data_IF_457013476969
#
_entry.id   IF_457013476969
#
_cell.length_a   1.000
_cell.length_b   1.000
_cell.length_c   1.000
_cell.angle_alpha   90.00
_cell.angle_beta   90.00
_cell.angle_gamma   90.00
#
_symmetry.space_group_name_H-M   'P 1'
#
loop_
_entity.id
_entity.type
_entity.pdbx_description
1 polymer ?
#
# COMPACT_ATOMS: atom_id res chain seq x y z
N UNK A 1 -31.08 8.63 -6.98
CA UNK A 1 -30.63 8.67 -5.67
C UNK A 1 -29.32 7.48 -6.19
N UNK A 2 -28.61 7.38 -5.59
CA UNK A 2 -27.15 7.09 -5.58
C UNK A 2 -27.26 5.27 -5.15
N UNK A 3 -26.97 4.16 -5.79
CA UNK A 3 -27.24 3.25 -4.67
C UNK A 3 -26.38 3.15 -4.00
N UNK A 4 -26.19 2.77 -2.54
CA UNK A 4 -25.13 2.65 -1.57
C UNK A 4 -23.58 1.79 -1.90
N UNK A 5 -23.73 0.81 -2.67
CA UNK A 5 -23.53 -0.06 -3.41
C UNK A 5 -22.56 0.02 -4.57
N UNK A 6 -23.53 1.20 -4.93
CA UNK A 6 -22.48 1.79 -6.45
C UNK A 6 -21.60 2.63 -6.00
N UNK A 7 -21.52 2.92 -4.90
CA UNK A 7 -20.18 3.91 -4.53
C UNK A 7 -18.83 3.09 -4.18
N UNK A 8 -19.17 1.70 -4.58
CA UNK A 8 -17.81 0.81 -4.26
C UNK A 8 -17.36 0.44 -5.43
N UNK A 9 -18.19 0.89 -6.77
CA UNK A 9 -18.04 0.32 -8.04
C UNK A 9 -16.82 0.78 -8.32
N UNK A 10 -16.03 0.22 -9.25
CA UNK A 10 -14.11 0.30 -9.70
C UNK A 10 -14.18 0.26 -11.00
N UNK A 11 -15.51 -0.29 -11.45
CA UNK A 11 -15.17 -0.41 -13.36
C UNK A 11 -15.13 0.87 -14.17
N UNK A 12 -14.35 0.59 -14.51
CA UNK A 12 -13.22 1.38 -15.62
C UNK A 12 -12.43 2.48 -14.69
N UNK A 13 -11.92 2.24 -13.56
CA UNK A 13 -10.68 2.61 -13.00
C UNK A 13 -9.35 1.89 -13.01
N UNK A 14 -8.51 2.62 -13.52
CA UNK A 14 -6.84 2.01 -13.51
C UNK A 14 -5.90 1.55 -12.23
N UNK A 15 -5.76 0.73 -11.74
CA UNK A 15 -4.79 0.76 -10.13
C UNK A 15 -3.62 0.62 -10.41
N UNK A 16 -2.90 1.34 -10.21
CA UNK A 16 -1.00 1.28 -10.13
C UNK A 16 -0.81 0.47 -8.25
N UNK A 17 -0.19 -0.70 -8.55
CA UNK A 17 0.15 -1.25 -6.56
C UNK A 17 1.06 -1.55 -6.54
N UNK A 18 2.27 -0.81 -6.51
CA UNK A 18 3.68 -1.09 -6.14
C UNK A 18 4.14 -2.42 -5.15
N UNK A 19 5.04 -3.25 -5.49
CA UNK A 19 5.20 -4.41 -4.66
C UNK A 19 4.61 -4.83 -4.67
N UNK A 20 3.80 -5.61 -5.89
CA UNK A 20 2.27 -6.22 -5.54
C UNK A 20 2.66 -7.37 -6.76
N UNK A 21 3.89 -8.21 -6.57
CA UNK A 21 4.09 -9.36 -6.59
C UNK A 21 4.25 -10.85 -6.39
N UNK A 22 3.55 -10.48 -5.23
CA UNK A 22 3.32 -11.25 -3.42
C UNK A 22 2.48 -10.14 -2.77
N UNK A 23 2.02 -11.00 -1.39
CA UNK A 23 2.09 -10.74 -0.69
C UNK A 23 0.75 -9.92 -0.24
N UNK A 24 0.94 -8.78 0.64
CA UNK A 24 -0.49 -7.61 0.42
C UNK A 24 -1.15 -7.37 -0.85
N UNK A 25 0.66 -6.65 -1.24
CA UNK A 25 0.19 -5.81 -2.72
C UNK A 25 -0.42 -6.75 -3.75
N UNK A 26 -0.39 -8.39 -4.00
CA UNK A 26 -1.41 -8.99 -4.57
C UNK A 26 -2.63 -9.14 -4.15
N UNK A 27 -2.57 -9.49 -2.94
CA UNK A 27 -3.94 -9.63 -2.39
C UNK A 27 -4.92 -8.09 -2.85
N UNK A 28 -4.86 -6.98 -3.10
CA UNK A 28 -5.03 -5.85 -3.32
C UNK A 28 -5.26 -6.31 -4.40
N UNK A 29 -4.05 -6.22 -5.65
CA UNK A 29 -4.52 -6.59 -6.61
C UNK A 29 -5.63 -7.47 -7.01
N UNK A 30 -5.73 -8.11 -6.45
CA UNK A 30 -7.31 -9.92 -6.97
C UNK A 30 -8.08 -8.52 -6.41
N UNK A 31 -8.30 -8.33 -5.20
CA UNK A 31 -9.86 -7.48 -4.99
C UNK A 31 -9.93 -6.72 -5.65
N UNK A 32 -9.11 -5.61 -5.84
CA UNK A 32 -9.53 -4.41 -6.85
C UNK A 32 -10.16 -5.25 -7.96
N UNK A 33 -9.30 -5.82 -8.60
CA UNK A 33 -9.89 -6.69 -10.22
C UNK A 33 -11.06 -7.15 -9.86
N UNK A 34 -11.43 -8.17 -8.54
CA UNK A 34 -13.03 -8.32 -8.69
C UNK A 34 -13.67 -7.30 -8.67
N UNK A 35 -13.27 -6.22 -8.26
CA UNK A 35 -14.25 -4.95 -8.13
C UNK A 35 -14.53 -4.01 -9.14
N UNK A 36 -14.12 -4.97 -10.28
CA UNK A 36 -14.01 -4.53 -11.42
C UNK A 36 -12.91 -3.36 -12.25
N UNK A 37 -11.83 -3.32 -11.17
CA UNK A 37 -10.65 -2.27 -11.53
C UNK A 37 -9.26 -3.21 -12.94
N UNK A 38 -9.36 -2.05 -13.63
CA UNK A 38 -7.67 -2.83 -14.58
C UNK A 38 -6.41 -2.47 -13.15
N UNK A 39 -5.77 -3.43 -13.37
CA UNK A 39 -4.69 -3.58 -12.25
C UNK A 39 -3.25 -3.45 -13.16
N UNK A 40 -2.20 -2.42 -12.67
CA UNK A 40 -0.91 -2.70 -12.91
C UNK A 40 -0.47 -2.76 -11.98
N UNK A 41 0.69 -4.26 -11.97
CA UNK A 41 1.22 -4.76 -10.73
C UNK A 41 2.56 -4.03 -11.32
N UNK A 42 3.57 -3.90 -10.56
CA UNK A 42 4.31 -3.38 -10.01
C UNK A 42 5.67 -4.18 -9.35
N UNK A 43 6.95 -4.19 -9.67
CA UNK A 43 8.08 -4.55 -8.82
C UNK A 43 9.44 -4.95 -9.66
N UNK A 44 10.46 -5.32 -9.75
CA UNK A 44 11.78 -5.20 -9.78
C UNK A 44 11.98 -6.65 -10.78
N UNK A 45 11.51 -7.53 -10.66
CA UNK A 45 11.59 -8.61 -11.42
C UNK A 45 10.20 -9.16 -12.86
N UNK A 46 10.25 -9.02 -13.90
CA UNK A 46 9.71 -9.26 -14.71
C UNK A 46 9.05 -10.33 -14.96
N UNK A 47 9.42 -11.71 -14.20
CA UNK A 47 9.29 -12.95 -14.51
C UNK A 47 8.28 -13.18 -13.32
N UNK A 48 8.55 -12.44 -12.20
CA UNK A 48 7.65 -12.65 -10.92
C UNK A 48 6.32 -11.99 -11.31
N UNK A 49 6.36 -10.94 -11.94
CA UNK A 49 5.41 -10.16 -12.35
C UNK A 49 4.19 -10.88 -13.31
N UNK A 50 5.28 -11.43 -13.87
CA UNK A 50 4.07 -12.43 -15.21
C UNK A 50 3.69 -13.71 -14.73
N UNK A 51 4.35 -14.23 -13.71
CA UNK A 51 3.93 -15.30 -12.89
C UNK A 51 2.45 -14.68 -12.19
N UNK A 52 2.41 -13.63 -11.74
CA UNK A 52 1.40 -13.12 -10.64
C UNK A 52 0.26 -12.56 -11.45
N UNK A 53 1.11 -11.86 -12.71
CA UNK A 53 -0.49 -11.49 -13.60
C UNK A 53 -1.48 -12.99 -13.87
N UNK A 54 -0.44 -14.09 -14.39
CA UNK A 54 -1.69 -15.16 -15.12
C UNK A 54 -2.24 -15.77 -13.75
N UNK A 55 -2.01 -15.58 -12.48
CA UNK A 55 -2.81 -16.26 -11.47
C UNK A 55 -3.86 -15.16 -10.86
N UNK A 56 -4.13 -13.65 -11.31
CA UNK A 56 -4.87 -13.12 -11.37
C UNK A 56 -6.02 -13.45 -12.17
N UNK A 57 -7.18 -14.21 -11.35
CA UNK A 57 -8.24 -14.90 -12.29
C UNK A 57 -9.51 -13.68 -12.43
N UNK A 58 -9.66 -12.87 -13.29
CA UNK A 58 -10.36 -11.79 -13.58
C UNK A 58 -10.48 -11.57 -14.56
N UNK A 59 -11.61 -10.65 -15.60
CA UNK A 59 -11.35 -10.45 -17.03
C UNK A 59 -11.64 -8.86 -17.09
N UNK A 60 -10.70 -8.38 -16.12
CA UNK A 60 -9.59 -7.18 -16.20
C UNK A 60 -8.72 -6.98 -16.76
N UNK A 61 -8.11 -5.41 -17.57
CA UNK A 61 -6.72 -6.04 -17.70
C UNK A 61 -5.73 -6.05 -16.75
N UNK A 62 -4.63 -6.80 -17.14
CA UNK A 62 -3.47 -6.76 -16.04
C UNK A 62 -2.58 -6.18 -16.79
N UNK A 63 -1.83 -5.15 -16.35
CA UNK A 63 -0.96 -4.27 -16.82
C UNK A 63 0.39 -4.88 -16.05
N UNK A 64 1.40 -4.85 -16.75
CA UNK A 64 2.88 -4.80 -16.06
C UNK A 64 3.97 -4.04 -15.67
N UNK A 65 4.22 -3.13 -14.80
CA UNK A 65 5.08 -1.98 -14.88
C UNK A 65 6.60 -2.43 -14.06
N UNK A 66 7.80 -3.24 -15.02
CA UNK A 66 8.50 -3.46 -14.27
C UNK A 66 9.77 -1.96 -13.76
N UNK A 67 9.95 -1.63 -12.79
CA UNK A 67 10.47 -0.75 -11.99
C UNK A 67 10.80 -0.60 -10.55
N UNK A 68 12.33 -0.28 -10.05
CA UNK A 68 12.31 0.08 -8.77
C UNK A 68 11.90 1.24 -8.02
N UNK A 69 11.53 0.95 -7.33
CA UNK A 69 10.41 2.45 -6.92
C UNK A 69 11.86 3.37 -5.78
N UNK A 70 12.84 2.70 -5.85
CA UNK A 70 13.93 3.68 -5.45
C UNK A 70 14.36 4.35 -6.34
N UNK A 71 14.49 3.82 -7.51
CA UNK A 71 15.00 4.49 -8.84
C UNK A 71 13.64 5.77 -9.43
N UNK A 72 14.01 6.96 -9.13
CA UNK A 72 12.93 8.14 -9.67
C UNK A 72 13.14 8.11 -11.22
N UNK A 73 13.58 7.78 -11.77
CA UNK A 73 13.93 7.79 -13.54
C UNK A 73 13.38 6.57 -13.87
N UNK A 74 13.49 5.68 -13.09
CA UNK A 74 12.58 4.23 -14.03
C UNK A 74 11.53 5.01 -13.77
N UNK A 75 10.93 5.11 -12.21
CA UNK A 75 9.25 5.56 -12.13
C UNK A 75 8.84 6.35 -12.91
N UNK A 76 9.55 7.63 -13.31
CA UNK A 76 9.14 8.99 -13.93
C UNK A 76 8.85 8.14 -15.03
N UNK A 77 9.54 7.60 -16.44
CA UNK A 77 9.77 6.61 -17.14
C UNK A 77 8.71 5.87 -17.86
N UNK A 78 8.72 4.89 -16.69
CA UNK A 78 7.53 3.91 -16.58
C UNK A 78 5.88 4.49 -16.70
N UNK A 79 5.90 5.39 -15.56
CA UNK A 79 4.81 5.57 -15.29
C UNK A 79 4.62 6.78 -16.38
N UNK A 80 4.92 8.02 -16.97
CA UNK A 80 4.99 9.11 -18.41
C UNK A 80 4.53 7.85 -19.68
N UNK A 81 5.04 6.97 -19.80
CA UNK A 81 4.85 6.24 -20.66
C UNK A 81 3.51 5.33 -20.62
N UNK A 82 2.82 4.72 -19.62
CA UNK A 82 2.15 4.72 -19.26
C UNK A 82 0.86 4.98 -19.83
N UNK A 83 1.08 6.42 -18.97
CA UNK A 83 -0.16 7.41 -18.67
C UNK A 83 -0.26 7.87 -20.12
N UNK A 84 0.31 8.24 -20.93
CA UNK A 84 0.79 8.53 -22.49
C UNK A 84 -0.06 7.78 -23.47
N UNK A 85 0.45 6.42 -23.23
CA UNK A 85 0.01 5.55 -24.85
C UNK A 85 -0.73 4.50 -24.05
N UNK A 86 -1.48 4.20 -22.70
CA UNK A 86 -2.59 2.69 -22.99
C UNK A 86 -3.68 3.20 -21.85
N UNK A 87 -3.17 4.20 -20.61
CA UNK A 87 -4.51 4.56 -19.61
C UNK A 87 -4.30 5.30 -18.58
N UNK A 88 -5.29 6.13 -18.05
CA UNK A 88 -5.37 6.93 -16.95
C UNK A 88 -4.79 5.79 -15.57
N UNK A 89 -3.80 6.76 -14.79
CA UNK A 89 -3.86 5.74 -13.56
C UNK A 89 -4.95 6.72 -12.47
N UNK A 90 -6.22 5.92 -11.67
CA UNK A 90 -7.06 6.52 -11.60
C UNK A 90 -7.06 6.73 -9.66
N UNK A 91 -5.82 5.28 -9.13
CA UNK A 91 -5.78 4.94 -8.20
C UNK A 91 -4.42 4.22 -8.44
N UNK A 92 -3.59 4.97 -6.97
CA UNK A 92 -2.32 4.41 -6.96
C UNK A 92 -2.30 4.05 -5.42
N UNK A 93 -2.02 2.97 -5.39
CA UNK A 93 -1.35 2.17 -3.86
C UNK A 93 0.33 1.87 -3.84
N UNK A 94 0.44 2.67 -2.77
CA UNK A 94 1.85 3.08 -2.44
C UNK A 94 2.18 1.63 -1.57
N UNK A 95 2.75 0.29 -1.99
CA UNK A 95 2.45 -0.72 -1.02
C UNK A 95 3.94 -1.34 -0.55
N UNK A 96 4.78 -1.10 -1.61
CA UNK A 96 6.59 -1.55 -1.85
C UNK A 96 6.91 -1.21 -0.37
N UNK A 97 7.61 -1.75 0.15
CA UNK A 97 8.37 -1.57 1.74
C UNK A 97 9.11 -2.85 1.80
N UNK A 98 9.93 -2.35 3.13
CA UNK A 98 10.76 -3.80 3.28
C UNK A 98 11.19 -3.50 4.77
N UNK A 99 11.49 -4.61 5.46
CA UNK A 99 11.61 -4.52 6.97
C UNK A 99 13.16 -4.99 7.42
N UNK A 100 13.91 -4.34 8.29
CA UNK A 100 14.95 -4.94 9.03
C UNK A 100 14.87 -5.18 10.76
N UNK A 101 15.24 -5.94 11.43
CA UNK A 101 15.34 -6.30 12.68
C UNK A 101 16.64 -6.32 13.69
N UNK A 102 16.80 -5.68 14.37
CA UNK A 102 18.02 -5.31 15.22
C UNK A 102 18.25 -4.74 16.55
N UNK A 103 19.02 -4.87 17.30
CA UNK A 103 19.14 -4.09 18.29
C UNK A 103 19.47 -2.85 17.91
N UNK A 104 18.66 -2.02 18.63
CA UNK A 104 18.98 -0.62 18.18
C UNK A 104 20.52 -0.21 17.62
N UNK A 105 21.05 0.10 19.10
CA UNK A 105 22.29 0.33 19.16
C UNK A 105 23.48 -0.79 18.54
N UNK A 106 23.03 -1.47 17.80
CA UNK A 106 23.53 -2.52 16.54
C UNK A 106 23.36 -2.42 15.29
N UNK A 107 21.71 -1.32 15.33
CA UNK A 107 20.92 -1.69 13.57
C UNK A 107 22.64 -0.69 12.76
N UNK A 108 22.61 -1.50 11.95
CA UNK A 108 23.25 -1.05 10.75
C UNK A 108 23.21 0.33 9.78
N UNK A 109 23.97 1.37 9.46
CA UNK A 109 23.47 2.33 8.91
C UNK A 109 22.52 2.51 7.77
N UNK A 110 23.99 1.36 7.12
CA UNK A 110 23.06 1.17 5.21
C UNK A 110 21.58 0.61 5.65
N UNK A 111 21.43 -0.55 6.60
CA UNK A 111 20.19 -0.82 6.47
C UNK A 111 18.80 0.34 7.22
N UNK A 112 19.37 1.29 7.55
CA UNK A 112 18.32 2.76 8.04
C UNK A 112 18.59 2.85 6.72
N UNK A 113 19.20 3.98 5.58
CA UNK A 113 19.38 4.17 4.68
C UNK A 113 18.36 3.77 3.74
N UNK A 114 18.61 2.10 3.39
CA UNK A 114 17.80 1.61 2.99
C UNK A 114 16.70 1.51 2.85
N UNK A 115 15.83 1.27 4.67
CA UNK A 115 14.43 1.54 4.72
C UNK A 115 13.96 2.49 5.10
N UNK A 116 14.24 4.09 4.95
CA UNK A 116 14.61 5.42 4.16
C UNK A 116 13.82 5.57 2.68
N UNK A 117 14.90 4.81 1.94
CA UNK A 117 14.80 4.74 0.95
C UNK A 117 13.60 4.38 -0.23
N UNK A 118 13.41 2.85 0.35
CA UNK A 118 12.30 1.95 0.10
C UNK A 118 10.95 2.64 1.01
N UNK A 119 10.79 2.70 2.24
CA UNK A 119 9.54 2.90 3.03
C UNK A 119 9.20 4.40 2.77
N UNK A 120 10.51 5.60 2.49
CA UNK A 120 9.86 6.35 2.63
C UNK A 120 9.59 7.39 1.29
N UNK A 121 10.91 7.49 0.91
CA UNK A 121 10.73 8.20 -0.42
C UNK A 121 10.33 7.81 -1.72
N UNK A 122 10.73 6.34 -1.62
CA UNK A 122 9.45 5.76 -2.48
C UNK A 122 8.51 6.01 -2.88
N UNK A 123 7.33 6.52 -1.77
CA UNK A 123 6.12 6.77 -1.57
C UNK A 123 6.33 8.58 -1.78
N UNK A 124 6.76 9.08 -1.73
CA UNK A 124 6.79 10.08 -2.24
C UNK A 124 7.25 10.01 -3.44
N UNK A 125 8.51 9.54 -4.04
CA UNK A 125 8.28 9.38 -5.56
C UNK A 125 7.61 9.36 -6.24
N UNK A 126 6.60 8.06 -6.27
CA UNK A 126 5.64 7.56 -6.62
C UNK A 126 4.78 8.32 -6.97
N UNK A 127 3.97 8.61 -5.74
CA UNK A 127 3.29 9.99 -5.30
C UNK A 127 3.03 11.09 -6.52
N UNK A 128 4.58 11.86 -6.65
CA UNK A 128 4.51 12.85 -6.92
C UNK A 128 4.60 12.82 -8.56
N UNK A 129 5.07 12.09 -8.86
CA UNK A 129 4.86 11.55 -10.55
C UNK A 129 3.50 11.35 -10.63
N UNK A 130 2.74 9.60 -10.38
CA UNK A 130 1.15 10.14 -10.62
C UNK A 130 0.39 10.83 -10.07
N UNK A 131 0.50 12.24 -9.35
CA UNK A 131 -0.35 13.33 -9.19
C UNK A 131 -0.43 14.42 -9.91
N UNK A 132 0.93 14.49 -10.51
CA UNK A 132 0.91 15.35 -11.90
C UNK A 132 -0.39 15.07 -12.64
N UNK A 133 -0.33 14.01 -13.12
CA UNK A 133 -1.52 13.64 -13.95
C UNK A 133 -2.68 13.35 -13.49
N UNK A 134 -3.09 13.06 -12.11
CA UNK A 134 -4.41 13.21 -11.32
C UNK A 134 -4.38 14.59 -11.62
N UNK A 135 -3.80 15.74 -10.75
CA UNK A 135 -3.81 17.06 -11.10
C UNK A 135 -4.52 17.45 -12.21
N UNK A 136 -4.16 17.44 -13.19
CA UNK A 136 -4.47 17.80 -14.35
C UNK A 136 -6.46 17.17 -14.85
N UNK A 137 -6.19 15.76 -14.33
CA UNK A 137 -8.06 15.49 -14.60
C UNK A 137 -8.81 16.01 -13.64
N UNK A 138 -8.06 16.36 -12.61
CA UNK A 138 -8.85 16.74 -11.60
C UNK A 138 -9.40 15.70 -10.45
N UNK A 139 -9.14 14.59 -10.70
CA UNK A 139 -9.25 13.55 -9.48
C UNK A 139 -8.14 12.34 -9.66
N UNK A 140 -8.30 11.27 -8.40
CA UNK A 140 -7.37 10.51 -8.54
C UNK A 140 -7.50 9.88 -6.99
N UNK A 141 -7.17 9.11 -6.73
CA UNK A 141 -6.54 8.21 -5.16
C UNK A 141 -5.42 7.81 -4.96
N UNK A 142 -5.10 8.12 -3.41
CA UNK A 142 -3.43 7.90 -3.42
C UNK A 142 -4.02 7.05 -2.35
N UNK A 143 -3.07 5.42 -1.62
CA UNK A 143 -3.57 5.15 -0.76
C UNK A 143 -1.71 4.49 -0.32
N UNK A 144 -1.61 4.80 1.07
CA UNK A 144 -0.04 4.63 1.28
C UNK A 144 -0.06 3.44 2.37
N UNK A 145 0.67 2.38 2.03
CA UNK A 145 0.43 0.69 3.02
C UNK A 145 1.73 1.31 4.17
N UNK A 146 1.01 2.01 5.18
CA UNK A 146 1.35 2.42 6.70
C UNK A 146 1.85 1.35 7.44
N UNK A 147 1.58 0.84 8.73
CA UNK A 147 1.28 0.06 9.65
C UNK A 147 1.11 0.37 11.06
N UNK A 148 0.60 -0.66 11.79
CA UNK A 148 -0.10 -0.73 13.08
C UNK A 148 1.60 0.75 13.57
N UNK A 149 2.64 0.13 13.61
CA UNK A 149 3.72 1.08 13.70
C UNK A 149 3.87 2.69 13.73
N UNK A 150 3.06 2.81 12.74
CA UNK A 150 2.38 4.72 12.87
C UNK A 150 2.33 4.86 14.06
N UNK A 151 1.34 3.97 14.86
CA UNK A 151 1.15 4.61 16.08
C UNK A 151 1.55 4.18 17.71
N UNK A 152 2.23 2.91 17.33
CA UNK A 152 2.90 1.82 18.37
C UNK A 152 4.50 1.36 17.78
N UNK A 153 4.92 0.75 18.79
CA UNK A 153 6.30 0.75 18.66
C UNK A 153 7.07 -0.61 19.25
N UNK A 154 7.78 -1.16 18.77
CA UNK A 154 7.92 -2.26 19.83
C UNK A 154 9.77 -2.32 19.84
N UNK A 155 10.40 -3.58 20.39
CA UNK A 155 11.82 -3.52 20.52
C UNK A 155 12.19 -3.48 18.91
N UNK A 156 13.67 -3.52 18.58
CA UNK A 156 14.03 -4.57 17.48
C UNK A 156 13.75 -3.41 16.11
N UNK A 157 12.80 -2.75 15.86
CA UNK A 157 12.13 -2.31 14.54
C UNK A 157 12.20 -0.57 14.87
N UNK A 158 13.03 0.19 15.86
CA UNK A 158 12.47 1.55 15.85
C UNK A 158 13.00 2.11 14.20
N UNK A 159 13.95 2.00 13.15
CA UNK A 159 14.44 2.28 12.16
C UNK A 159 13.10 1.79 11.26
N UNK A 160 12.09 0.81 11.17
CA UNK A 160 11.30 0.70 10.51
C UNK A 160 9.82 1.61 11.27
N UNK A 161 9.69 1.64 12.24
CA UNK A 161 8.76 2.65 13.33
C UNK A 161 8.58 3.98 12.42
N UNK A 162 9.75 4.50 12.85
CA UNK A 162 10.50 5.68 12.44
C UNK A 162 9.60 6.11 11.05
N UNK A 163 10.15 4.85 9.88
CA UNK A 163 9.40 5.01 8.32
C UNK A 163 8.04 5.03 8.21
N UNK A 164 7.74 4.12 8.32
CA UNK A 164 5.91 4.23 9.50
C UNK A 164 4.89 5.04 9.55
N UNK A 165 5.72 5.65 10.61
CA UNK A 165 5.38 6.99 10.84
C UNK A 165 5.35 8.23 10.11
N UNK A 166 6.13 8.38 9.06
CA UNK A 166 6.87 9.53 8.05
C UNK A 166 5.26 8.82 6.94
N UNK A 167 5.32 7.96 6.86
CA UNK A 167 4.09 7.61 5.84
C UNK A 167 3.11 7.71 6.41
N UNK A 168 2.61 7.89 7.59
CA UNK A 168 0.96 8.31 7.85
C UNK A 168 1.26 10.01 7.66
N UNK A 169 2.36 10.70 8.39
CA UNK A 169 2.25 11.95 8.35
C UNK A 169 2.63 12.64 6.68
N UNK A 170 3.19 11.87 5.99
CA UNK A 170 3.41 12.38 4.61
C UNK A 170 2.25 12.17 3.80
N UNK A 171 1.27 11.03 4.26
CA UNK A 171 -0.39 10.90 3.62
C UNK A 171 -0.96 12.33 4.07
N UNK A 172 -1.18 12.75 4.48
CA UNK A 172 -1.51 14.61 5.84
C UNK A 172 -1.26 15.26 5.05
N UNK A 173 0.58 15.43 4.78
CA UNK A 173 0.86 16.53 3.89
C UNK A 173 0.20 16.17 2.36
N UNK A 174 0.18 15.12 1.77
CA UNK A 174 -0.33 14.55 0.31
C UNK A 174 -1.70 15.13 0.48
N UNK A 175 -2.58 15.13 1.27
CA UNK A 175 -4.03 15.44 1.26
C UNK A 175 -4.40 16.85 1.65
N UNK A 176 -3.58 17.27 2.36
CA UNK A 176 -3.53 19.00 2.59
C UNK A 176 -3.06 19.86 0.84
N UNK A 177 -2.11 19.07 0.43
CA UNK A 177 -1.94 20.16 -0.66
C UNK A 177 -2.92 20.04 -1.34
N UNK A 178 -3.01 18.69 -2.05
CA UNK A 178 -3.71 17.93 -3.00
C UNK A 178 -5.31 17.93 -3.43
N UNK A 179 -6.20 18.16 -1.98
CA UNK A 179 -7.66 18.05 -2.30
C UNK A 179 -7.81 19.16 -2.97
N UNK A 180 -7.30 20.36 -2.91
CA UNK A 180 -8.35 21.39 -3.84
C UNK A 180 -8.23 20.86 -5.40
N UNK A 181 -7.34 19.85 -5.72
CA UNK A 181 -7.24 19.29 -7.47
C UNK A 181 -8.31 18.14 -7.31
N UNK A 182 -9.44 17.41 -6.21
CA UNK A 182 -9.90 16.12 -6.51
C UNK A 182 -9.27 15.16 -5.78
N UNK A 183 -8.11 14.92 -5.26
CA UNK A 183 -7.17 14.01 -4.86
C UNK A 183 -7.82 13.37 -3.66
N UNK A 184 -7.54 12.75 -3.21
CA UNK A 184 -8.04 12.16 -1.90
C UNK A 184 -6.88 11.30 -1.46
N UNK A 185 -6.15 11.30 -0.43
CA UNK A 185 -4.47 10.48 -0.07
C UNK A 185 -5.02 10.10 1.19
N UNK A 186 -5.57 8.60 1.42
CA UNK A 186 -5.22 8.09 2.62
C UNK A 186 -3.74 6.71 3.19
N UNK A 187 -4.11 6.39 3.96
CA UNK A 187 -3.34 5.17 4.56
C UNK A 187 -4.42 4.02 5.00
N UNK A 188 -3.93 2.96 4.74
CA UNK A 188 -4.37 1.87 5.40
C UNK A 188 -3.00 1.54 6.34
N UNK A 189 -3.48 1.04 7.38
CA UNK A 189 -2.07 0.78 8.66
C UNK A 189 -2.22 -1.19 9.21
N UNK A 190 -2.23 -2.16 8.57
CA UNK A 190 -2.01 -2.96 8.54
C UNK A 190 -1.39 -3.67 10.06
N UNK A 191 -2.28 -4.21 11.24
CA UNK A 191 -1.79 -4.99 11.84
C UNK A 191 -0.94 -5.95 11.56
N UNK A 192 -0.46 -7.05 12.28
CA UNK A 192 -0.18 -8.33 11.86
C UNK A 192 -0.72 -9.45 11.18
N UNK A 193 -0.39 -9.14 9.88
CA UNK A 193 -1.00 -10.09 8.86
C UNK A 193 0.33 -11.32 8.78
N UNK A 194 -0.49 -12.49 7.79
CA UNK A 194 0.64 -13.98 7.51
C UNK A 194 0.83 -13.27 5.95
N UNK A 195 2.02 -13.18 5.88
CA UNK A 195 2.72 -12.69 4.53
C UNK A 195 3.97 -12.96 4.54
N UNK A 196 4.73 -13.60 3.41
CA UNK A 196 5.89 -13.50 3.30
C UNK A 196 6.98 -12.76 3.76
N UNK A 197 6.41 -11.47 4.19
CA UNK A 197 7.49 -10.60 4.82
C UNK A 197 7.53 -11.26 6.40
N UNK A 198 6.71 -11.64 7.16
CA UNK A 198 6.65 -12.09 8.23
C UNK A 198 6.36 -13.54 8.65
N UNK A 199 7.22 -14.26 7.61
CA UNK A 199 7.43 -15.58 7.61
C UNK A 199 8.39 -16.16 9.13
N UNK A 200 9.18 -15.52 8.84
CA UNK A 200 10.08 -15.65 10.38
C UNK A 200 9.20 -15.22 11.92
N UNK A 201 8.65 -14.65 12.31
CA UNK A 201 7.72 -14.06 13.22
C UNK A 201 6.28 -15.49 13.14
N UNK A 202 5.89 -15.67 11.65
CA UNK A 202 4.66 -16.67 11.98
C UNK A 202 5.54 -18.29 12.29
N UNK A 203 6.62 -18.57 11.90
CA UNK A 203 6.56 -19.66 12.43
C UNK A 203 7.54 -19.77 13.92
N UNK A 204 7.54 -18.31 14.67
CA UNK A 204 7.68 -18.28 15.65
C UNK A 204 6.61 -18.25 16.91
N UNK A 205 6.70 -19.49 17.64
CA UNK A 205 5.79 -20.06 18.32
C UNK A 205 5.63 -19.00 19.53
N UNK A 206 6.56 -18.40 20.28
CA UNK A 206 6.01 -17.34 21.44
C UNK A 206 5.84 -15.90 20.90
N UNK A 207 6.50 -15.58 19.71
CA UNK A 207 5.72 -14.68 19.25
C UNK A 207 4.28 -14.33 18.53
N UNK A 208 4.08 -15.93 18.27
CA UNK A 208 2.48 -15.81 17.54
C UNK A 208 1.71 -15.99 19.13
N UNK A 209 2.26 -16.68 20.10
CA UNK A 209 1.72 -16.65 21.19
C UNK A 209 1.23 -15.60 22.21
N UNK A 210 2.05 -14.54 21.86
CA UNK A 210 2.11 -13.44 22.43
C UNK A 210 1.33 -12.46 21.52
N UNK A 211 1.15 -12.72 20.41
CA UNK A 211 0.78 -11.67 19.54
C UNK A 211 -0.61 -12.05 19.53
N UNK A 212 -1.17 -13.28 19.79
CA UNK A 212 -2.77 -14.33 20.21
C UNK A 212 -3.64 -13.17 21.53
N UNK A 213 -2.50 -12.77 21.84
CA UNK A 213 -2.90 -12.22 23.45
C UNK A 213 -3.14 -10.94 23.90
N UNK A 214 -2.23 -10.38 22.55
CA UNK A 214 -2.14 -9.10 22.13
C UNK A 214 -3.17 -8.33 21.89
N UNK A 215 -3.75 -9.32 20.44
CA UNK A 215 -4.54 -8.53 19.52
C UNK A 215 -5.84 -9.01 20.43
N UNK A 216 -6.87 -8.39 20.19
CA UNK A 216 -8.26 -8.60 20.63
C UNK A 216 -8.89 -9.46 19.66
N UNK A 217 -8.67 -9.64 18.69
CA UNK A 217 -9.38 -10.86 17.46
C UNK A 217 -8.48 -12.29 17.54
N UNK A 218 -7.58 -12.05 18.43
CA UNK A 218 -6.38 -13.74 19.46
C UNK A 218 -6.28 -14.36 17.67
N UNK A 219 -5.63 -13.32 17.12
CA UNK A 219 -5.21 -14.48 15.83
C UNK A 219 -4.29 -12.83 14.61
N UNK A 220 -3.55 -14.24 14.08
CA UNK A 220 -3.26 -13.33 12.18
C UNK A 220 -4.44 -12.75 11.78
N UNK A 221 -4.19 -11.62 10.66
CA UNK A 221 -4.42 -11.08 10.08
C UNK A 221 -4.35 -12.26 8.68
N UNK A 222 -5.68 -12.49 7.96
CA UNK A 222 -5.55 -12.80 6.57
C UNK A 222 -5.44 -11.56 5.70
N UNK A 223 -4.74 -11.84 4.54
CA UNK A 223 -4.36 -10.62 3.60
C UNK A 223 -5.83 -9.73 2.86
N UNK A 224 -6.65 -11.32 2.56
CA UNK A 224 -7.94 -10.82 2.08
C UNK A 224 -9.14 -9.90 2.81
N UNK A 225 -8.65 -9.75 4.00
CA UNK A 225 -8.93 -8.85 5.08
C UNK A 225 -8.59 -7.64 4.93
N UNK A 226 -7.45 -6.93 4.23
CA UNK A 226 -7.33 -5.56 3.83
C UNK A 226 -7.83 -5.48 2.58
N UNK A 227 -8.49 -6.00 1.76
CA UNK A 227 -9.11 -6.02 0.51
C UNK A 227 -10.69 -4.73 0.94
N UNK A 228 -11.35 -5.27 1.64
CA UNK A 228 -12.67 -4.10 1.78
C UNK A 228 -12.24 -2.82 2.27
N UNK A 229 -11.15 -2.54 2.95
CA UNK A 229 -10.78 -1.33 2.96
C UNK A 229 -9.83 -0.61 1.93
N UNK A 230 -9.09 -1.32 1.21
CA UNK A 230 -8.53 -1.05 0.00
C UNK A 230 -9.31 -0.19 -1.17
N UNK A 231 -10.78 -0.98 -1.22
CA UNK A 231 -11.98 -0.94 -2.59
C UNK A 231 -12.55 0.69 -1.57
N UNK A 232 -13.10 0.19 -0.16
CA UNK A 232 -13.62 1.38 0.42
C UNK A 232 -12.86 2.74 -0.28
N UNK A 233 -11.48 2.71 0.02
CA UNK A 233 -10.44 3.72 -0.05
C UNK A 233 -9.90 4.59 -1.48
N UNK A 234 -10.52 3.47 -2.76
CA UNK A 234 -10.37 3.15 -3.84
C UNK A 234 -11.24 4.23 -4.38
N UNK A 235 -12.18 4.31 -3.98
CA UNK A 235 -13.79 3.86 -4.76
C UNK A 235 -14.22 5.72 -4.30
N UNK A 236 -15.72 5.89 -4.36
CA UNK A 236 -16.40 6.96 -4.56
C UNK A 236 -16.94 6.90 -2.72
N UNK A 237 -17.05 6.07 -2.39
CA UNK A 237 -17.53 5.75 -0.85
C UNK A 237 -16.80 6.53 0.10
N UNK A 238 -15.61 6.93 -0.36
CA UNK A 238 -14.62 7.44 0.11
C UNK A 238 -14.22 9.18 0.14
N UNK A 239 -15.25 9.78 -0.47
CA UNK A 239 -14.48 11.13 -1.69
C UNK A 239 -14.14 12.27 -0.70
N UNK A 240 -14.87 11.99 1.00
CA UNK A 240 -14.54 13.35 1.64
C UNK A 240 -13.37 12.56 2.84
N UNK A 241 -12.99 11.78 2.48
CA UNK A 241 -11.84 11.02 3.73
C UNK A 241 -11.23 11.28 3.24
N UNK A 242 -10.32 12.47 3.60
CA UNK A 242 -8.78 12.49 2.93
C UNK A 242 -7.81 13.01 4.29
N UNK A 243 -6.51 12.28 4.24
CA UNK A 243 -5.49 12.64 5.31
C UNK A 243 -5.67 11.50 6.33
N UNK A 244 -6.71 10.38 6.36
CA UNK A 244 -6.74 9.69 7.54
C UNK A 244 -6.42 8.41 7.08
N UNK A 245 -5.77 7.92 8.33
CA UNK A 245 -4.84 6.36 8.37
C UNK A 245 -5.61 5.50 9.27
N UNK A 246 -6.40 4.53 8.34
CA UNK A 246 -7.70 3.65 8.58
C UNK A 246 -6.32 2.19 9.25
N UNK A 247 -7.08 2.12 10.40
CA UNK A 247 -6.25 0.31 10.87
C UNK A 247 -7.12 -0.29 10.60
N UNK A 248 -6.39 -1.66 10.06
CA UNK A 248 -7.07 -2.79 9.90
C UNK A 248 -6.30 -3.99 10.60
N UNK A 249 -6.24 -4.51 12.45
CA UNK A 249 -5.42 -5.04 12.73
C UNK A 249 -6.10 -5.62 14.04
N UNK A 250 -7.36 -6.08 13.63
CA UNK A 250 -8.12 -7.27 15.35
C UNK A 250 -8.11 -6.25 15.98
N UNK A 251 -7.81 -4.77 16.43
CA UNK A 251 -8.21 -3.83 17.43
C UNK A 251 -6.89 -3.77 17.88
N UNK A 252 -5.54 -3.91 17.66
CA UNK A 252 -4.08 -4.10 18.32
C UNK A 252 -4.25 -2.24 18.82
N UNK A 253 -4.16 -1.88 18.16
CA UNK A 253 -4.27 -0.24 18.60
C UNK A 253 -4.78 0.45 18.90
N UNK A 254 -6.15 -0.42 19.41
CA UNK A 254 -7.69 0.36 20.30
C UNK A 254 -7.49 -0.50 21.82
N UNK A 255 -6.63 -1.30 22.55
CA UNK A 255 -6.65 -2.09 23.32
C UNK A 255 -5.01 -1.79 24.19
N UNK A 256 -5.57 -1.83 25.57
CA UNK A 256 -3.62 -1.89 26.60
C UNK A 256 -2.97 -2.87 26.48
#
# INVERSE_FOLDING_TARGET
>A
MVSGLKLFDLKGKTALITGSSQGIGYALAEGLAEAGCDIILNGRNIEKLRKSAELVNTKQEIYQLCFDVTDYEQIKQSIDKFEKETSPIDILINNAGMQFRSALEDFPREKFEELLKTNVSSVFNVSQVVAKYMIKRGEGKIINIASVQTALARPGIAPYTATKGAVGNITKGMATDWAKYGIQCNAIAPGYFDTPLNAALVSDSDFTAWLKKRTPAGRWGEVHELVGASIFLSSEASNFVNGHTLYVDGGITASL
#
